data_IF_658541455608
#
_entry.id   IF_658541455608
#
_cell.length_a   1.000
_cell.length_b   1.000
_cell.length_c   1.000
_cell.angle_alpha   90.00
_cell.angle_beta   90.00
_cell.angle_gamma   90.00
#
_symmetry.space_group_name_H-M   'P 1'
#
loop_
_entity.id
_entity.type
_entity.pdbx_description
1 polymer ?
#
# COMPACT_ATOMS: atom_id res chain seq x y z
N UNK A 1 13.59 32.03 -31.50
CA UNK A 1 12.80 31.57 -30.25
C UNK A 1 13.25 30.58 -29.57
N UNK A 2 12.92 30.78 -28.02
CA UNK A 2 13.51 30.31 -27.21
C UNK A 2 12.05 29.54 -26.96
N UNK A 3 11.91 27.96 -26.74
CA UNK A 3 11.12 27.01 -26.97
C UNK A 3 10.44 27.37 -25.24
N UNK A 4 9.31 27.69 -25.08
CA UNK A 4 8.90 27.82 -23.49
C UNK A 4 8.97 26.41 -22.93
N UNK A 5 9.15 25.34 -23.24
CA UNK A 5 8.94 24.09 -22.50
C UNK A 5 10.31 24.05 -21.75
N UNK A 6 11.23 25.02 -21.56
CA UNK A 6 12.29 24.58 -20.60
C UNK A 6 11.80 25.68 -19.22
N UNK A 7 10.87 26.03 -18.99
CA UNK A 7 10.83 26.73 -17.77
C UNK A 7 10.74 25.92 -16.65
N UNK A 8 11.85 26.42 -15.73
CA UNK A 8 12.02 26.46 -14.27
C UNK A 8 10.87 26.00 -13.36
N UNK A 9 9.09 26.59 -14.07
CA UNK A 9 8.24 25.94 -13.43
C UNK A 9 7.82 24.87 -13.51
N UNK A 10 8.39 24.00 -14.43
CA UNK A 10 7.85 22.89 -14.77
C UNK A 10 8.45 21.87 -13.92
N UNK A 11 9.62 21.82 -13.55
CA UNK A 11 10.56 21.31 -12.71
C UNK A 11 9.79 21.15 -11.29
N UNK A 12 9.81 22.86 -11.03
CA UNK A 12 9.42 22.84 -9.28
C UNK A 12 8.11 22.52 -9.31
N UNK A 13 6.82 22.50 -10.27
CA UNK A 13 5.78 21.51 -10.02
C UNK A 13 6.01 20.24 -9.93
N UNK A 14 7.00 19.11 -10.46
CA UNK A 14 7.44 18.11 -10.37
C UNK A 14 7.95 17.69 -9.16
N UNK A 15 8.74 18.56 -8.42
CA UNK A 15 9.26 18.95 -7.13
C UNK A 15 8.05 18.74 -6.35
N UNK A 16 7.04 19.47 -6.46
CA UNK A 16 6.25 19.53 -5.57
C UNK A 16 5.16 18.59 -5.24
N UNK A 17 4.42 17.73 -6.62
CA UNK A 17 3.78 16.34 -6.12
C UNK A 17 4.53 15.47 -5.96
N UNK A 18 6.49 15.55 -6.28
CA UNK A 18 6.75 14.44 -6.25
C UNK A 18 6.99 14.19 -4.06
N UNK A 19 7.19 15.40 -3.68
CA UNK A 19 7.18 15.45 -2.33
C UNK A 19 5.85 15.21 -1.67
N UNK A 20 4.74 15.75 -2.14
CA UNK A 20 3.51 15.15 -1.62
C UNK A 20 2.91 13.65 -1.69
N UNK A 21 3.54 13.17 -2.73
CA UNK A 21 3.63 11.86 -3.06
C UNK A 21 4.42 11.25 -1.59
N UNK A 22 5.53 11.58 -1.61
CA UNK A 22 6.47 10.73 -0.40
C UNK A 22 5.70 11.06 0.65
N UNK A 23 5.50 12.22 0.64
CA UNK A 23 5.03 12.31 2.05
C UNK A 23 3.30 11.59 2.37
N UNK A 24 2.85 11.26 1.20
CA UNK A 24 1.42 9.95 1.21
C UNK A 24 1.87 8.92 1.28
N UNK A 25 3.24 8.17 1.19
CA UNK A 25 3.14 6.85 1.06
C UNK A 25 4.18 6.82 2.64
N UNK A 26 4.43 7.76 3.17
CA UNK A 26 4.98 7.72 4.13
C UNK A 26 3.75 7.98 5.36
N UNK A 27 2.79 8.69 5.10
CA UNK A 27 1.63 8.51 6.09
C UNK A 27 0.98 7.51 6.04
N UNK A 28 0.81 6.78 4.78
CA UNK A 28 0.17 5.42 4.90
C UNK A 28 1.06 4.31 5.46
N UNK A 29 2.07 4.09 5.34
CA UNK A 29 2.87 3.62 6.23
C UNK A 29 2.96 3.63 7.56
N UNK A 30 2.36 4.62 7.99
CA UNK A 30 2.05 4.98 9.71
C UNK A 30 1.01 4.77 9.59
N UNK A 31 0.12 4.93 8.86
CA UNK A 31 -1.65 4.24 9.45
C UNK A 31 -1.58 3.07 9.45
N UNK A 32 -0.74 2.09 8.73
CA UNK A 32 -0.73 0.82 8.70
C UNK A 32 0.29 0.34 10.03
N UNK A 33 0.86 1.19 10.51
CA UNK A 33 2.24 0.97 11.31
C UNK A 33 3.61 -0.02 10.93
N UNK A 34 3.43 0.05 10.14
CA UNK A 34 4.34 -0.50 9.49
C UNK A 34 6.03 -0.07 9.86
N UNK A 35 6.43 -1.52 9.71
CA UNK A 35 8.13 -0.98 10.05
C UNK A 35 9.24 -0.11 9.43
N UNK A 36 10.28 0.97 9.79
CA UNK A 36 10.62 1.91 9.33
C UNK A 36 11.36 1.14 7.84
N UNK A 37 11.86 -0.05 7.55
CA UNK A 37 12.09 -0.20 6.27
C UNK A 37 11.66 -0.72 5.21
N UNK A 38 10.21 -0.63 5.15
CA UNK A 38 9.09 -0.78 4.92
C UNK A 38 8.65 0.65 4.02
N UNK A 39 8.49 1.48 4.78
CA UNK A 39 8.71 3.04 4.58
C UNK A 39 9.64 3.45 3.22
N UNK A 40 10.76 2.84 3.99
CA UNK A 40 12.17 3.34 2.70
C UNK A 40 12.18 2.59 1.41
N UNK A 41 11.83 1.67 0.98
CA UNK A 41 11.70 0.79 0.51
C UNK A 41 10.52 1.24 -0.36
N UNK A 42 9.05 1.73 -0.03
CA UNK A 42 7.76 2.10 -0.30
C UNK A 42 8.54 2.86 -1.34
N UNK A 43 9.05 4.09 -0.25
CA UNK A 43 9.17 5.61 -0.92
C UNK A 43 10.76 5.07 -2.25
N UNK A 44 11.22 4.55 -2.38
CA UNK A 44 11.98 4.23 -3.08
C UNK A 44 11.44 3.93 -4.61
N UNK A 45 10.71 3.03 -4.22
CA UNK A 45 9.79 2.31 -5.36
C UNK A 45 8.78 3.87 -6.26
N UNK A 46 8.17 4.28 -4.93
CA UNK A 46 7.50 5.56 -5.50
C UNK A 46 8.48 6.60 -6.43
N UNK A 47 9.64 6.74 -5.92
CA UNK A 47 10.85 7.75 -6.64
C UNK A 47 10.76 7.15 -8.15
N UNK A 48 11.13 5.83 -8.19
CA UNK A 48 11.94 5.31 -9.02
C UNK A 48 10.38 4.84 -10.35
N UNK A 49 9.46 4.97 -10.03
CA UNK A 49 7.99 4.88 -10.53
C UNK A 49 7.92 5.93 -10.97
N UNK A 50 7.74 7.78 -10.52
CA UNK A 50 7.65 8.72 -11.13
C UNK A 50 8.89 9.28 -12.07
N UNK A 51 9.76 8.48 -11.74
CA UNK A 51 10.84 8.79 -12.73
C UNK A 51 10.64 7.87 -14.26
N UNK A 52 10.01 6.95 -14.84
CA UNK A 52 9.90 5.99 -15.47
C UNK A 52 8.75 6.85 -16.36
N UNK A 53 9.09 6.74 -17.78
CA UNK A 53 8.22 7.53 -18.56
C UNK A 53 6.47 6.66 -18.57
N UNK A 54 6.44 5.91 -18.57
CA UNK A 54 4.92 5.21 -18.09
C UNK A 54 4.05 6.01 -17.09
N UNK A 55 4.65 6.53 -16.47
CA UNK A 55 3.89 7.16 -15.17
C UNK A 55 3.48 8.48 -15.36
N UNK A 56 4.44 8.96 -16.09
CA UNK A 56 4.70 11.00 -16.44
C UNK A 56 3.35 11.44 -16.40
N UNK A 57 2.45 10.94 -17.94
CA UNK A 57 1.19 11.15 -18.13
C UNK A 57 -0.15 10.18 -17.36
N UNK A 58 0.00 9.74 -17.07
CA UNK A 58 -1.05 9.63 -15.94
C UNK A 58 -1.69 10.52 -15.09
N UNK A 59 -3.18 10.34 -15.08
CA UNK A 59 -4.29 11.05 -14.24
C UNK A 59 -3.68 10.90 -12.84
N UNK A 60 -4.11 12.04 -12.26
CA UNK A 60 -4.05 12.31 -10.84
C UNK A 60 -4.63 11.46 -10.03
N UNK A 61 -5.17 10.75 -10.43
CA UNK A 61 -5.57 9.88 -9.33
C UNK A 61 -5.10 8.79 -9.30
N UNK A 62 -4.42 8.28 -10.63
CA UNK A 62 -3.34 7.00 -11.10
C UNK A 62 -1.98 7.43 -10.02
N UNK A 63 -1.98 8.81 -9.89
CA UNK A 63 -0.80 8.73 -9.34
C UNK A 63 -0.90 8.69 -8.13
N UNK A 64 -2.21 8.88 -7.51
CA UNK A 64 -2.25 8.90 -5.97
C UNK A 64 -2.02 6.88 -5.52
N UNK A 65 -2.58 6.31 -6.28
CA UNK A 65 -2.60 4.99 -6.24
C UNK A 65 -1.13 4.37 -6.51
N UNK A 66 -0.80 5.25 -7.40
CA UNK A 66 1.33 5.02 -7.84
C UNK A 66 1.73 4.34 -5.92
N UNK A 67 0.98 5.15 -5.19
CA UNK A 67 1.71 5.51 -4.01
C UNK A 67 1.36 3.88 -3.00
N UNK A 68 0.11 4.02 -3.06
CA UNK A 68 -0.50 2.88 -2.70
C UNK A 68 -0.16 1.69 -2.84
N UNK A 69 0.22 1.43 -4.63
CA UNK A 69 1.09 0.10 -5.21
C UNK A 69 2.16 -0.13 -4.18
N UNK A 70 3.05 1.32 -4.35
CA UNK A 70 4.25 0.45 -3.81
C UNK A 70 4.40 0.30 -2.30
N UNK A 71 3.56 0.78 -1.58
CA UNK A 71 2.97 0.44 -0.30
C UNK A 71 2.65 -1.11 -0.37
N UNK A 72 1.67 -1.44 -1.30
CA UNK A 72 1.00 -2.72 -1.61
C UNK A 72 2.50 -3.65 -1.63
N UNK A 73 3.26 -3.41 -2.37
CA UNK A 73 4.22 -4.44 -3.48
C UNK A 73 5.49 -4.25 -2.38
N UNK A 74 5.73 -3.36 -1.57
CA UNK A 74 6.68 -3.43 -0.54
C UNK A 74 6.31 -4.57 0.66
N UNK A 75 4.97 -4.56 1.29
CA UNK A 75 4.34 -5.47 2.40
C UNK A 75 4.27 -6.85 1.50
N UNK A 76 3.94 -7.15 0.80
CA UNK A 76 4.04 -8.44 -0.21
C UNK A 76 5.51 -8.89 0.11
N UNK A 77 6.66 -8.59 -0.38
CA UNK A 77 7.46 -9.36 -0.21
C UNK A 77 7.83 -9.00 0.97
N UNK A 78 7.62 -8.89 1.89
CA UNK A 78 7.81 -8.64 3.42
C UNK A 78 6.87 -9.71 3.82
N UNK A 79 5.75 -11.09 3.09
CA UNK A 79 5.12 -11.02 3.85
C UNK A 79 4.38 -10.74 4.69
N UNK A 80 3.86 -8.98 4.64
CA UNK A 80 2.78 -8.82 5.79
C UNK A 80 1.44 -8.77 5.07
N UNK A 81 0.75 -8.89 5.99
CA UNK A 81 -0.72 -9.77 5.78
C UNK A 81 -1.59 -8.02 4.85
N UNK A 82 -1.52 -7.75 4.42
CA UNK A 82 -2.10 -6.62 3.50
C UNK A 82 -2.97 -7.12 2.45
N UNK A 83 -4.36 -6.29 2.22
CA UNK A 83 -5.07 -7.14 1.23
C UNK A 83 -4.93 -5.94 0.14
N UNK A 84 -5.75 -6.20 -1.04
CA UNK A 84 -5.65 -5.23 -2.11
C UNK A 84 -7.30 -4.17 -1.40
N UNK A 85 -8.16 -4.80 -0.81
CA UNK A 85 -9.01 -4.32 -0.18
C UNK A 85 -8.61 -3.32 0.45
N UNK A 86 -8.15 -3.41 1.76
CA UNK A 86 -7.71 -2.61 3.10
C UNK A 86 -7.03 -1.15 2.01
N UNK A 87 -5.98 -1.52 1.68
CA UNK A 87 -5.51 -0.30 0.85
C UNK A 87 -6.86 0.80 -0.30
N UNK A 88 -7.47 -0.17 -1.01
CA UNK A 88 -8.37 0.42 -1.49
C UNK A 88 -9.34 1.38 -0.75
N UNK A 89 -9.72 1.01 0.40
CA UNK A 89 -10.77 1.69 1.20
C UNK A 89 -9.92 2.69 1.77
N UNK A 90 -8.81 2.56 2.46
CA UNK A 90 -7.93 3.64 3.01
C UNK A 90 -7.62 5.01 2.10
N UNK A 91 -7.65 4.18 0.90
CA UNK A 91 -7.40 5.47 -0.38
C UNK A 91 -8.58 5.87 -0.99
N UNK A 92 -9.73 5.58 -0.66
CA UNK A 92 -11.15 5.61 -0.93
C UNK A 92 -11.20 5.60 -2.84
N UNK A 93 -10.64 4.05 -3.06
CA UNK A 93 -10.54 3.84 -4.59
C UNK A 93 -11.22 2.38 -4.91
N UNK A 94 -11.39 2.47 -6.29
CA UNK A 94 -12.03 1.87 -6.90
C UNK A 94 -10.98 0.11 -7.10
N UNK A 95 -11.38 -0.76 -6.74
CA UNK A 95 -10.04 -1.68 -6.30
C UNK A 95 -9.65 -2.52 -8.10
N UNK A 96 -10.71 -2.28 -9.13
CA UNK A 96 -10.44 -2.22 -10.29
C UNK A 96 -9.13 -1.31 -11.09
N UNK A 97 -9.54 -0.34 -10.60
CA UNK A 97 -8.63 1.26 -10.91
C UNK A 97 -6.70 0.77 -9.98
N UNK A 98 -7.14 0.57 -8.59
CA UNK A 98 -6.15 -0.21 -8.20
C UNK A 98 -5.23 -1.15 -8.76
N UNK A 99 -5.51 -2.25 -9.49
CA UNK A 99 -5.33 -3.55 -10.00
C UNK A 99 -4.33 -2.94 -11.31
N UNK A 100 -5.19 -2.51 -11.98
CA UNK A 100 -4.18 -1.67 -13.36
C UNK A 100 -3.14 -1.02 -12.75
N UNK A 101 -3.17 0.02 -11.65
CA UNK A 101 -2.26 0.30 -11.33
C UNK A 101 -0.69 -0.82 -10.89
N UNK A 102 -1.34 -0.99 -10.35
CA UNK A 102 -0.34 -2.62 -9.43
C UNK A 102 0.76 -3.16 -10.34
N UNK A 103 -0.69 -3.83 -11.90
CA UNK A 103 0.01 -4.66 -12.45
C UNK A 103 1.32 -3.87 -13.60
N UNK A 104 0.72 -2.34 -13.35
CA UNK A 104 1.55 -1.45 -14.33
C UNK A 104 2.78 -1.23 -13.49
N UNK A 105 2.69 -1.33 -12.37
CA UNK A 105 4.19 -0.84 -11.17
C UNK A 105 5.09 -2.33 -11.44
N UNK A 106 4.46 -3.60 -11.21
CA UNK A 106 5.06 -4.64 -11.52
C UNK A 106 5.55 -4.74 -12.77
N UNK A 107 4.89 -4.70 -13.24
CA UNK A 107 5.78 -4.75 -15.02
C UNK A 107 6.91 -4.04 -15.77
N UNK A 108 6.31 -2.67 -15.52
CA UNK A 108 7.29 -0.83 -15.51
C UNK A 108 8.80 -0.76 -14.35
N UNK A 109 8.89 -1.39 -13.64
CA UNK A 109 9.57 -1.00 -12.46
C UNK A 109 10.05 -2.86 -12.32
N UNK A 110 9.68 -3.81 -12.77
CA UNK A 110 10.47 -5.12 -12.87
C UNK A 110 10.52 -5.61 -11.65
N UNK A 111 9.22 -5.59 -10.83
CA UNK A 111 9.35 -5.95 -9.61
C UNK A 111 8.57 -7.40 -9.43
N UNK A 112 9.43 -8.64 -8.97
CA UNK A 112 8.78 -9.75 -8.59
C UNK A 112 8.18 -9.85 -7.01
N UNK A 113 7.04 -10.05 -6.90
CA UNK A 113 6.20 -10.22 -5.90
C UNK A 113 5.15 -11.45 -5.36
N UNK A 114 5.87 -11.60 -4.17
CA UNK A 114 5.09 -12.97 -4.11
C UNK A 114 3.53 -13.25 -3.64
N UNK A 115 3.07 -14.04 -3.99
CA UNK A 115 1.85 -14.70 -3.76
C UNK A 115 1.45 -14.25 -1.99
N UNK A 116 0.24 -13.89 -2.03
CA UNK A 116 -0.21 -13.58 -0.70
C UNK A 116 -0.06 -14.81 0.55
N UNK A 117 0.60 -14.92 1.43
CA UNK A 117 0.76 -15.78 2.53
C UNK A 117 -0.78 -15.92 3.11
N UNK A 118 -1.53 -16.89 2.99
CA UNK A 118 -2.81 -17.17 3.50
C UNK A 118 -2.57 -17.40 5.05
N UNK A 119 -1.50 -18.16 5.44
CA UNK A 119 -1.21 -18.23 7.05
C UNK A 119 -0.86 -16.91 7.77
N UNK A 120 -0.48 -16.21 7.21
CA UNK A 120 -0.32 -14.50 7.58
C UNK A 120 -1.52 -14.44 7.70
N UNK A 121 -2.50 -13.85 6.93
CA UNK A 121 -3.62 -13.44 6.87
C UNK A 121 -4.48 -13.89 7.71
N UNK A 122 -4.79 -15.46 7.60
CA UNK A 122 -5.52 -15.82 8.91
C UNK A 122 -5.15 -15.78 10.10
N UNK A 123 -3.58 -15.55 10.54
CA UNK A 123 -3.78 -14.91 11.65
C UNK A 123 -3.77 -13.91 12.08
N UNK A 124 -3.19 -12.78 11.60
CA UNK A 124 -3.28 -11.36 11.37
C UNK A 124 -5.09 -10.77 11.49
N UNK A 125 -5.67 -11.69 10.42
CA UNK A 125 -7.28 -11.09 10.38
C UNK A 125 -8.11 -11.61 11.62
N UNK A 126 -7.65 -13.05 12.10
CA UNK A 126 -8.27 -13.65 13.19
C UNK A 126 -7.93 -12.72 14.55
N UNK A 127 -6.51 -12.15 14.47
CA UNK A 127 -6.16 -11.99 16.00
C UNK A 127 -6.70 -10.50 16.29
N UNK A 128 -7.85 -10.04 14.89
CA UNK A 128 -8.87 -8.65 15.15
C UNK A 128 -9.78 -8.92 15.92
N UNK A 129 -10.43 -10.04 15.88
CA UNK A 129 -11.92 -10.26 16.20
C UNK A 129 -12.14 -9.93 17.38
N UNK A 130 -12.91 -9.38 18.11
CA UNK A 130 -13.34 -9.13 19.36
C UNK A 130 -13.43 -10.28 20.13
N UNK A 131 -12.92 -11.71 19.93
CA UNK A 131 -13.53 -13.00 20.73
C UNK A 131 -12.62 -13.35 21.80
N UNK A 132 -12.02 -12.93 21.72
CA UNK A 132 -10.76 -13.72 22.82
C UNK A 132 -10.08 -12.90 23.96
N UNK A 133 -11.39 -11.90 24.50
CA UNK A 133 -11.52 -11.10 25.64
C UNK A 133 -12.86 -10.99 25.72
N UNK A 134 -13.38 -11.22 27.40
CA UNK A 134 -14.21 -11.00 28.08
C UNK A 134 -14.82 -9.21 27.84
N UNK A 135 -15.53 -8.70 26.98
CA UNK A 135 -16.14 -7.39 27.00
C UNK A 135 -17.83 -7.85 27.32
N UNK A 136 -18.24 -6.55 27.69
CA UNK A 136 -19.97 -6.23 27.95
C UNK A 136 -20.75 -7.11 26.82
N UNK A 137 -19.75 -6.92 25.42
CA UNK A 137 -20.64 -7.56 24.35
C UNK A 137 -20.77 -8.90 23.58
N UNK A 138 -19.21 -9.53 24.68
CA UNK A 138 -19.27 -10.86 24.31
C UNK A 138 -19.76 -11.77 25.77
N UNK A 139 -20.29 -12.53 25.74
CA UNK A 139 -20.78 -13.30 26.79
C UNK A 139 -19.45 -14.42 26.90
N UNK A 140 -19.49 -14.68 28.14
CA UNK A 140 -18.57 -15.86 28.69
C UNK A 140 -18.72 -16.99 27.83
N UNK A 141 -20.00 -17.54 27.48
CA UNK A 141 -19.60 -18.91 26.41
C UNK A 141 -19.04 -18.91 24.98
N UNK A 142 -18.76 -17.53 24.22
CA UNK A 142 -18.42 -17.38 23.12
C UNK A 142 -16.71 -16.74 23.18
N UNK A 143 -16.23 -16.48 24.44
CA UNK A 143 -14.90 -16.62 24.57
C UNK A 143 -14.48 -17.79 24.08
N UNK A 144 -13.52 -17.17 23.37
CA UNK A 144 -12.56 -17.96 22.55
C UNK A 144 -10.93 -18.22 23.30
N UNK A 145 -9.71 -19.20 22.55
CA UNK A 145 -8.87 -18.73 22.76
C UNK A 145 -8.41 -18.64 21.49
N UNK A 146 -7.29 -17.67 21.58
CA UNK A 146 -6.67 -17.31 20.22
C UNK A 146 -5.80 -18.46 19.56
N UNK A 147 -4.89 -18.79 20.00
CA UNK A 147 -4.25 -19.86 19.91
C UNK A 147 -4.49 -21.18 19.04
N UNK A 148 -5.59 -21.41 19.82
CA UNK A 148 -6.75 -22.60 19.01
C UNK A 148 -7.70 -22.32 18.00
N UNK A 149 -7.90 -21.03 17.83
CA UNK A 149 -9.11 -20.60 16.83
C UNK A 149 -8.08 -20.73 15.27
N UNK A 150 -6.66 -19.98 15.91
CA UNK A 150 -5.87 -20.17 14.68
C UNK A 150 -5.36 -20.90 14.26
N UNK A 151 -5.01 -22.40 14.95
CA UNK A 151 -4.64 -23.72 14.87
C UNK A 151 -6.01 -24.51 13.83
N UNK A 152 -6.87 -24.36 14.41
CA UNK A 152 -8.27 -24.83 13.97
C UNK A 152 -8.70 -24.71 12.30
N UNK A 153 -7.92 -23.14 12.43
CA UNK A 153 -8.98 -22.75 11.05
C UNK A 153 -7.77 -22.95 10.06
#
# INVERSE_FOLDING_TARGET
EVAYSQSTGQKEQLSRCMQRGIRRVQDLCKVLQLPSVFEETAVGYFQRALQHPAFHLVSLEKKELLGGCCVFVTCRQHNWPLTMGTICSLLYAKQELFAGVYLSVQKELGISVPALSLADLVKTHLSSFHLFRRAEDVPAPFVEDEERVVART
#
